data_IF_248583585117
#
_entry.id   IF_248583585117
#
_cell.length_a   1.000
_cell.length_b   1.000
_cell.length_c   1.000
_cell.angle_alpha   90.00
_cell.angle_beta   90.00
_cell.angle_gamma   90.00
#
_symmetry.space_group_name_H-M   'P 1'
#
loop_
_entity.id
_entity.type
_entity.pdbx_description
1 polymer ?
#
# COMPACT_ATOMS: atom_id res chain seq x y z
N UNK A 1 -11.19 -16.24 9.55
CA UNK A 1 -11.96 -15.81 10.19
C UNK A 1 -11.76 -15.16 11.11
N UNK A 2 -11.00 -14.07 10.85
CA UNK A 2 -10.29 -13.09 12.13
C UNK A 2 -11.22 -12.13 11.88
N UNK A 3 -12.44 -11.97 12.41
CA UNK A 3 -13.40 -11.30 12.92
C UNK A 3 -13.02 -10.04 14.18
N UNK A 4 -11.19 -9.73 14.39
CA UNK A 4 -11.30 -9.13 15.20
C UNK A 4 -10.94 -7.37 14.97
N UNK A 5 -11.59 -6.70 15.58
CA UNK A 5 -11.20 -5.19 15.56
C UNK A 5 -9.88 -5.13 16.21
N UNK A 6 -9.30 -4.70 15.26
CA UNK A 6 -7.67 -4.20 15.52
C UNK A 6 -7.92 -3.19 16.89
N UNK A 7 -7.53 -3.47 17.91
CA UNK A 7 -7.70 -2.34 19.31
C UNK A 7 -7.12 -1.15 19.25
N UNK A 8 -8.15 0.06 19.33
CA UNK A 8 -7.44 1.39 19.16
C UNK A 8 -6.54 1.87 19.56
N UNK A 9 -5.82 1.35 20.69
CA UNK A 9 -4.49 1.27 21.22
C UNK A 9 -3.92 1.08 20.41
N UNK A 10 -3.85 0.02 19.11
CA UNK A 10 -2.65 -0.37 19.02
C UNK A 10 -2.58 0.55 17.39
N UNK A 11 -3.42 0.87 16.93
CA UNK A 11 -3.79 2.23 15.85
C UNK A 11 -3.18 3.43 16.59
N UNK A 12 -3.24 3.49 17.69
CA UNK A 12 -3.06 4.78 17.88
C UNK A 12 -1.32 4.77 18.89
N UNK A 13 -0.95 3.85 19.23
CA UNK A 13 0.35 3.74 20.06
C UNK A 13 1.65 3.16 19.28
N UNK A 14 1.11 2.55 18.06
CA UNK A 14 1.90 1.73 17.02
C UNK A 14 2.55 2.58 16.29
N UNK A 15 4.08 2.10 15.58
CA UNK A 15 4.31 2.72 14.27
C UNK A 15 3.27 2.49 13.12
N UNK A 16 2.96 1.26 13.23
CA UNK A 16 1.58 0.59 12.20
C UNK A 16 1.74 -0.79 12.65
N UNK A 17 0.33 -1.26 12.52
CA UNK A 17 -0.14 -2.45 12.36
C UNK A 17 -0.62 -3.10 11.03
N UNK A 18 0.37 -4.53 10.94
CA UNK A 18 -0.10 -5.36 9.91
C UNK A 18 -1.12 -5.85 9.75
N UNK A 19 -1.92 -5.47 8.72
CA UNK A 19 -3.37 -6.33 8.35
C UNK A 19 -3.05 -7.72 7.69
N UNK A 20 -2.87 -9.26 7.71
CA UNK A 20 -3.31 -9.81 7.09
C UNK A 20 -4.12 -10.20 6.60
N UNK A 21 -3.86 -10.06 4.84
CA UNK A 21 -5.08 -10.62 4.01
C UNK A 21 -4.49 -12.43 3.60
N UNK A 22 -5.60 -13.17 3.85
CA UNK A 22 -5.19 -14.42 3.42
C UNK A 22 -5.72 -15.01 1.94
N UNK A 23 -4.70 -15.74 1.23
CA UNK A 23 -5.16 -16.65 -0.39
C UNK A 23 -6.63 -16.54 -0.30
N UNK A 24 -7.42 -17.05 0.55
CA UNK A 24 -9.06 -17.57 0.24
C UNK A 24 -9.77 -16.15 0.25
N UNK A 25 -9.43 -15.27 0.89
CA UNK A 25 -10.10 -13.81 0.87
C UNK A 25 -9.80 -13.24 -0.83
N UNK A 26 -8.66 -13.15 -0.85
CA UNK A 26 -8.02 -13.08 -2.16
C UNK A 26 -8.99 -13.91 -3.33
N UNK A 27 -8.87 -14.80 -3.11
CA UNK A 27 -9.23 -15.72 -4.56
C UNK A 27 -10.92 -15.86 -4.39
N UNK A 28 -11.03 -15.72 -3.06
CA UNK A 28 -13.31 -15.14 -3.07
C UNK A 28 -13.22 -14.15 -3.46
N UNK A 29 -12.14 -12.97 -3.68
CA UNK A 29 -12.62 -11.52 -3.47
C UNK A 29 -13.55 -11.21 -2.55
N UNK A 30 -12.88 -11.63 -1.03
CA UNK A 30 -13.88 -10.95 0.05
C UNK A 30 -12.95 -9.87 0.51
N UNK A 31 -13.62 -8.56 0.25
CA UNK A 31 -13.11 -7.63 1.22
C UNK A 31 -13.49 -6.92 2.35
N UNK A 32 -14.25 -7.64 3.14
CA UNK A 32 -15.12 -7.68 4.27
C UNK A 32 -14.30 -7.05 5.16
N UNK A 33 -13.18 -7.80 5.65
CA UNK A 33 -12.16 -7.19 6.34
C UNK A 33 -11.43 -6.25 6.17
N UNK A 34 -11.20 -6.31 5.02
CA UNK A 34 -10.37 -4.73 4.89
C UNK A 34 -11.07 -3.38 4.59
N UNK A 35 -12.69 -3.62 4.55
CA UNK A 35 -13.93 -3.09 4.63
C UNK A 35 -13.70 -2.17 6.48
N UNK A 36 -13.95 -3.25 7.18
CA UNK A 36 -14.37 -3.23 8.96
C UNK A 36 -12.91 -2.32 9.22
N UNK A 37 -11.44 -2.48 8.53
CA UNK A 37 -10.88 -1.80 8.95
C UNK A 37 -10.70 -0.54 8.64
N UNK A 38 -11.01 -0.39 7.16
CA UNK A 38 -10.84 1.01 6.77
C UNK A 38 -12.17 1.91 7.24
N UNK A 39 -13.21 1.29 7.88
CA UNK A 39 -14.25 1.94 9.14
C UNK A 39 -13.77 2.36 9.66
N UNK A 40 -12.96 1.61 10.94
CA UNK A 40 -12.75 2.19 12.11
C UNK A 40 -11.22 3.06 11.66
N UNK A 41 -10.66 3.16 10.52
CA UNK A 41 -9.59 3.76 10.10
C UNK A 41 -10.35 5.35 10.51
N UNK A 42 -11.24 5.27 9.77
CA UNK A 42 -11.91 6.49 9.48
C UNK A 42 -12.51 7.70 10.54
N UNK A 43 -13.07 6.14 11.26
CA UNK A 43 -13.20 7.16 13.28
C UNK A 43 -12.31 7.77 13.45
N UNK A 44 -10.99 6.99 13.47
CA UNK A 44 -9.67 7.89 14.22
C UNK A 44 -8.83 9.04 13.34
N UNK A 45 -9.41 9.13 11.89
CA UNK A 45 -9.26 10.47 11.56
C UNK A 45 -7.65 10.46 11.41
N UNK A 46 -7.22 11.87 12.02
CA UNK A 46 -6.02 12.22 11.42
C UNK A 46 -5.15 11.40 12.29
N UNK A 47 -5.26 10.44 13.30
CA UNK A 47 -4.53 9.80 13.89
C UNK A 47 -4.40 8.04 13.25
N UNK A 48 -5.26 7.76 12.02
CA UNK A 48 -4.56 6.93 11.71
C UNK A 48 -4.12 6.45 10.33
N UNK A 49 -3.13 8.01 10.14
CA UNK A 49 -2.33 8.33 9.13
C UNK A 49 -1.37 7.71 9.33
N UNK A 50 -0.67 6.97 7.94
CA UNK A 50 0.37 5.78 7.72
C UNK A 50 0.07 4.72 8.74
N UNK A 51 -1.20 4.14 9.73
CA UNK A 51 -1.00 3.42 10.30
C UNK A 51 -1.16 1.99 10.10
N UNK A 52 -1.30 1.75 8.40
CA UNK A 52 -1.36 0.37 8.11
C UNK A 52 -0.49 -0.31 7.52
N UNK A 53 -0.41 -1.59 7.45
CA UNK A 53 0.47 -2.34 6.28
C UNK A 53 -0.36 -3.69 6.21
N UNK A 54 -0.65 -3.97 4.74
CA UNK A 54 -1.68 -4.74 4.53
C UNK A 54 -0.26 -5.72 4.04
N UNK A 55 -0.38 -6.98 4.53
CA UNK A 55 0.60 -7.80 3.95
C UNK A 55 -0.13 -9.05 3.68
N UNK A 56 0.09 -10.40 2.87
CA UNK A 56 -0.23 -10.90 2.01
C UNK A 56 -0.24 -12.31 2.75
N UNK A 57 -1.24 -13.63 3.14
CA UNK A 57 -0.69 -14.56 3.74
C UNK A 57 -1.11 -16.04 2.59
N UNK A 58 -0.69 -17.49 2.42
CA UNK A 58 -0.99 -18.64 1.72
C UNK A 58 -0.32 -18.27 0.24
N UNK A 59 1.06 -17.52 -0.02
CA UNK A 59 1.77 -17.06 -1.29
C UNK A 59 3.17 -17.27 -1.25
N UNK A 60 3.28 -17.85 0.24
CA UNK A 60 5.22 -17.77 0.70
C UNK A 60 5.71 -18.80 -0.21
N UNK A 61 5.19 -19.52 -1.10
CA UNK A 61 5.74 -20.78 -1.99
C UNK A 61 6.20 -20.19 -3.07
N UNK A 62 5.57 -19.19 -3.69
CA UNK A 62 5.62 -17.94 -4.95
C UNK A 62 6.59 -17.15 -4.72
N UNK A 63 8.02 -17.40 -5.31
CA UNK A 63 9.48 -16.23 -4.92
C UNK A 63 8.89 -15.29 -6.08
N UNK A 64 7.74 -14.61 -5.33
CA UNK A 64 7.23 -13.36 -6.35
C UNK A 64 7.04 -12.04 -5.43
N UNK A 65 6.82 -10.94 -5.71
CA UNK A 65 6.35 -9.64 -5.08
C UNK A 65 5.07 -9.59 -5.66
N UNK A 66 3.96 -9.16 -4.12
CA UNK A 66 2.54 -9.33 -4.47
C UNK A 66 2.45 -8.46 -5.42
N UNK A 67 2.45 -7.79 -6.05
CA UNK A 67 2.50 -6.83 -7.19
C UNK A 67 2.83 -7.75 -8.53
N UNK A 68 3.30 -8.84 -8.25
CA UNK A 68 3.81 -10.10 -9.69
C UNK A 68 2.49 -10.99 -9.76
N UNK A 69 1.61 -10.92 -8.90
CA UNK A 69 0.74 -12.27 -8.50
C UNK A 69 -0.54 -11.69 -8.85
N UNK A 70 -1.00 -11.76 -10.13
CA UNK A 70 -2.20 -11.68 -10.99
C UNK A 70 -3.31 -11.33 -9.73
N UNK A 71 -3.92 -12.42 -8.64
CA UNK A 71 -4.62 -13.12 -7.96
C UNK A 71 -4.99 -11.22 -6.94
N UNK A 72 -3.72 -11.15 -6.43
CA UNK A 72 -3.58 -9.42 -5.55
C UNK A 72 -3.68 -8.47 -6.22
N UNK A 73 -3.30 -8.33 -7.80
CA UNK A 73 -3.33 -7.32 -8.24
C UNK A 73 -4.79 -7.16 -8.43
N UNK A 74 -5.68 -8.01 -8.72
CA UNK A 74 -7.25 -7.59 -9.14
C UNK A 74 -8.09 -7.75 -7.73
N UNK A 75 -7.65 -8.34 -6.59
CA UNK A 75 -8.03 -8.17 -5.30
C UNK A 75 -7.63 -6.71 -5.20
N UNK A 76 -6.40 -6.38 -5.12
CA UNK A 76 -6.03 -4.63 -4.77
C UNK A 76 -6.81 -3.91 -5.63
N UNK A 77 -6.98 -4.26 -7.19
CA UNK A 77 -7.89 -3.25 -7.75
C UNK A 77 -8.77 -2.73 -7.50
N UNK A 78 -9.79 -3.98 -6.47
CA UNK A 78 -11.06 -3.76 -6.28
C UNK A 78 -11.41 -3.37 -4.95
N UNK A 79 -10.61 -2.94 -3.86
CA UNK A 79 -10.30 -2.43 -2.93
C UNK A 79 -10.14 -0.92 -3.14
N UNK A 80 -9.21 -1.00 -3.92
CA UNK A 80 -8.71 0.82 -4.38
C UNK A 80 -10.37 1.44 -5.09
N UNK A 81 -10.94 0.33 -6.06
CA UNK A 81 -11.89 0.77 -6.86
C UNK A 81 -13.04 1.67 -5.59
N UNK A 82 -13.22 0.58 -4.37
CA UNK A 82 -13.99 1.19 -3.48
C UNK A 82 -13.54 1.92 -2.44
N UNK A 83 -12.20 2.33 -2.18
CA UNK A 83 -11.49 2.99 -1.05
C UNK A 83 -10.31 3.40 -2.02
N UNK A 84 -10.33 4.53 -2.59
CA UNK A 84 -9.17 5.24 -3.23
C UNK A 84 -8.61 5.83 -2.57
N UNK A 85 -8.61 6.43 -1.47
CA UNK A 85 -8.29 7.56 -0.45
C UNK A 85 -7.32 6.29 0.51
N UNK A 86 -7.85 4.90 0.71
CA UNK A 86 -6.93 4.51 1.36
C UNK A 86 -5.14 4.58 1.68
N UNK A 87 -4.91 4.86 0.61
CA UNK A 87 -3.08 5.22 0.45
C UNK A 87 -3.07 6.32 1.72
N UNK A 88 -3.93 7.17 2.37
CA UNK A 88 -3.53 7.79 3.43
C UNK A 88 -3.10 7.04 4.72
N UNK A 89 -3.95 5.64 4.85
CA UNK A 89 -3.89 5.00 5.80
C UNK A 89 -2.51 4.22 5.73
N UNK A 90 -1.76 4.07 4.73
CA UNK A 90 -0.54 3.02 4.31
C UNK A 90 0.66 3.25 4.95
N UNK A 91 1.18 2.53 5.35
CA UNK A 91 3.10 2.70 5.84
C UNK A 91 3.99 3.10 4.54
N UNK A 92 4.56 4.18 5.12
CA UNK A 92 5.69 4.28 3.67
C UNK A 92 6.93 3.32 4.08
N UNK A 93 6.86 2.72 5.57
CA UNK A 93 7.89 1.88 5.45
C UNK A 93 8.45 1.08 4.69
N UNK A 94 9.47 0.36 4.08
CA UNK A 94 9.84 -0.50 2.97
C UNK A 94 9.53 -0.29 1.81
N UNK A 95 9.31 0.99 1.68
CA UNK A 95 8.57 1.65 -0.11
C UNK A 95 7.13 0.80 -0.05
N UNK A 96 6.29 0.31 1.43
CA UNK A 96 5.36 -0.53 1.56
C UNK A 96 4.16 0.17 0.63
N UNK A 97 3.69 1.49 0.56
CA UNK A 97 2.77 2.21 -0.08
C UNK A 97 3.25 2.19 -1.25
N UNK A 98 4.63 1.91 -1.97
CA UNK A 98 5.06 1.57 -3.82
C UNK A 98 4.30 0.82 -3.86
N UNK A 99 4.79 -0.36 -3.16
CA UNK A 99 4.09 -1.99 -3.81
C UNK A 99 2.77 -2.15 -3.61
N UNK A 100 2.02 -1.71 -3.09
CA UNK A 100 0.81 -1.59 -3.57
C UNK A 100 0.28 -0.88 -4.42
N UNK A 101 0.78 0.17 -4.54
CA UNK A 101 0.75 1.04 -5.53
C UNK A 101 1.14 0.53 -6.94
N UNK A 102 2.42 -0.59 -7.09
CA UNK A 102 2.83 -1.13 -8.44
C UNK A 102 1.19 -2.66 -8.15
N UNK A 103 0.40 -2.95 -7.10
CA UNK A 103 -0.64 -3.83 -7.46
C UNK A 103 -1.87 -3.14 -8.78
N UNK A 104 -1.88 -2.14 -8.20
CA UNK A 104 -3.01 -1.00 -9.47
C UNK A 104 -2.48 -0.23 -10.10
N UNK A 105 -1.12 -0.39 -10.37
CA UNK A 105 -0.38 -0.16 -11.78
C UNK A 105 -0.23 -0.66 -12.83
N UNK A 106 0.17 -0.24 -13.79
CA UNK A 106 1.40 -0.62 -14.56
C UNK A 106 3.08 -0.69 -14.18
N UNK A 107 3.48 -1.20 -13.97
CA UNK A 107 4.92 -1.49 -13.43
C UNK A 107 6.29 -1.95 -14.35
N UNK A 108 7.09 -1.24 -14.72
CA UNK A 108 8.32 -1.97 -15.61
C UNK A 108 9.30 -2.29 -14.80
N UNK A 109 10.09 -3.33 -14.27
CA UNK A 109 11.56 -4.15 -13.68
C UNK A 109 12.57 -3.46 -15.01
N UNK A 110 13.59 -2.74 -14.86
CA UNK A 110 14.65 -2.23 -15.01
C UNK A 110 15.88 -3.06 -14.13
N UNK A 111 17.05 -3.58 -15.25
CA UNK A 111 18.31 -3.78 -14.32
C UNK A 111 19.23 -2.72 -14.29
N UNK A 112 19.50 -2.14 -13.16
CA UNK A 112 20.50 -1.39 -13.26
C UNK A 112 21.90 -1.52 -12.58
N UNK A 113 23.07 -0.93 -13.36
CA UNK A 113 24.66 -1.16 -13.28
C UNK A 113 24.85 -0.87 -11.82
N UNK A 114 25.19 -1.85 -11.02
CA UNK A 114 26.23 -1.17 -9.73
C UNK A 114 26.67 -0.91 -9.54
N UNK A 115 26.68 -0.03 -8.75
CA UNK A 115 27.06 1.48 -8.27
C UNK A 115 28.15 0.89 -7.15
N UNK A 116 29.25 1.37 -6.81
CA UNK A 116 30.64 1.11 -5.76
C UNK A 116 29.94 0.36 -4.66
N UNK A 117 28.71 0.61 -4.20
CA UNK A 117 28.43 0.63 -2.72
C UNK A 117 27.70 -1.09 -2.92
N UNK A 118 26.40 -1.31 -4.17
CA UNK A 118 26.08 -2.60 -5.13
C UNK A 118 26.83 -3.71 -4.81
N UNK A 119 28.67 -3.24 -5.28
CA UNK A 119 29.34 -4.17 -5.66
C UNK A 119 29.98 -4.79 -4.39
N UNK A 120 30.05 -4.29 -3.71
CA UNK A 120 30.17 -4.14 -1.86
C UNK A 120 29.22 -5.02 -1.44
N UNK A 121 27.82 -5.36 -1.62
CA UNK A 121 26.95 -5.77 -0.69
C UNK A 121 26.86 -6.91 -1.88
N UNK A 122 26.93 -7.15 -2.57
CA UNK A 122 26.06 -8.33 -3.77
C UNK A 122 27.50 -8.67 -4.65
N UNK A 123 27.66 -10.14 -5.09
CA UNK A 123 28.41 -10.65 -5.77
C UNK A 123 28.18 -10.37 -7.21
N UNK A 124 28.88 -10.59 -8.14
CA UNK A 124 28.98 -10.26 -9.70
C UNK A 124 27.76 -10.49 -9.77
N UNK A 125 27.07 -11.67 -9.96
CA UNK A 125 25.92 -12.18 -10.56
C UNK A 125 24.78 -11.45 -10.27
N UNK A 126 24.43 -11.05 -9.21
CA UNK A 126 23.34 -10.75 -8.62
C UNK A 126 22.87 -9.80 -9.79
N UNK A 127 21.50 -9.52 -10.15
CA UNK A 127 21.16 -7.96 -10.89
C UNK A 127 20.43 -7.35 -9.45
N UNK A 128 21.19 -6.35 -10.19
CA UNK A 128 20.22 -4.82 -8.84
C UNK A 128 18.72 -4.75 -10.21
N UNK A 129 17.76 -5.11 -9.58
CA UNK A 129 16.53 -4.80 -10.10
C UNK A 129 15.67 -3.41 -9.33
N UNK A 130 15.50 -2.32 -10.12
CA UNK A 130 14.78 -1.89 -9.60
C UNK A 130 12.84 -1.33 -10.39
N UNK A 131 12.11 -1.17 -9.84
CA UNK A 131 10.80 -1.34 -9.88
C UNK A 131 10.14 0.10 -10.37
N UNK A 132 10.08 0.40 -11.93
CA UNK A 132 9.48 2.23 -12.55
C UNK A 132 7.70 1.85 -12.29
N UNK A 133 7.30 2.61 -11.70
CA UNK A 133 5.80 2.54 -11.66
C UNK A 133 5.19 3.79 -12.79
N UNK A 134 4.23 2.89 -13.51
CA UNK A 134 3.32 3.94 -14.65
C UNK A 134 2.11 3.99 -14.69
N UNK A 135 2.24 4.99 -13.71
CA UNK A 135 0.45 5.89 -13.33
C UNK A 135 -0.20 6.54 -14.38
N UNK A 136 -1.15 5.72 -14.86
CA UNK A 136 -1.97 6.54 -16.21
C UNK A 136 -2.32 7.84 -15.69
N UNK A 137 -2.70 8.97 -16.38
CA UNK A 137 -3.47 9.99 -15.89
C UNK A 137 -4.46 10.52 -14.70
N UNK A 138 -5.15 9.16 -15.35
CA UNK A 138 -6.38 8.87 -14.53
C UNK A 138 -6.33 8.75 -13.29
N UNK A 139 -5.14 7.34 -13.15
CA UNK A 139 -4.89 6.87 -11.70
C UNK A 139 -4.65 7.92 -10.84
N UNK A 140 -3.20 8.52 -11.63
CA UNK A 140 -3.14 9.61 -10.77
C UNK A 140 -3.63 10.63 -10.29
N UNK A 141 -4.76 11.04 -11.01
CA UNK A 141 -5.90 12.22 -10.59
C UNK A 141 -6.73 11.66 -9.40
N UNK A 142 -7.32 10.38 -9.88
CA UNK A 142 -8.36 9.38 -8.85
C UNK A 142 -7.74 9.28 -7.24
N UNK A 143 -6.48 8.87 -7.24
CA UNK A 143 -5.28 8.77 -6.24
C UNK A 143 -5.36 9.86 -5.00
N UNK A 144 -4.77 10.85 -6.11
CA UNK A 144 -4.60 12.47 -5.64
C UNK A 144 -6.10 12.75 -4.97
N UNK A 145 -7.08 13.22 -5.53
CA UNK A 145 -8.38 13.26 -5.40
C UNK A 145 -8.51 12.93 -4.23
N UNK A 146 -9.36 11.52 -4.65
CA UNK A 146 -9.63 10.97 -3.31
C UNK A 146 -9.05 11.52 -1.94
N UNK A 147 -7.70 11.07 -1.86
CA UNK A 147 -6.94 11.51 -0.42
C UNK A 147 -6.98 13.11 -0.23
N UNK A 148 -7.07 14.00 -1.60
CA UNK A 148 -7.67 15.37 -0.96
C UNK A 148 -8.56 15.23 -0.58
N UNK A 149 -9.49 14.74 -0.88
CA UNK A 149 -10.96 14.55 -0.53
C UNK A 149 -11.62 13.95 1.10
N UNK A 150 -10.59 13.15 1.20
CA UNK A 150 -10.76 12.64 2.58
C UNK A 150 -10.06 13.46 3.88
N UNK A 151 -8.88 14.06 3.56
CA UNK A 151 -8.10 14.64 3.82
C UNK A 151 -8.60 16.21 4.67
N UNK A 152 -9.25 16.65 3.65
CA UNK A 152 -10.40 17.86 3.59
C UNK A 152 -11.66 17.33 4.76
N UNK A 153 -12.01 16.14 4.75
CA UNK A 153 -13.35 15.94 5.40
C UNK A 153 -13.32 15.50 7.01
N UNK A 154 -11.93 15.03 6.93
CA UNK A 154 -10.90 15.02 8.83
C UNK A 154 -10.12 16.35 8.96
N UNK A 155 -10.52 17.66 8.65
CA UNK A 155 -9.71 18.69 8.83
C UNK A 155 -8.41 18.45 8.82
N UNK A 156 -7.96 17.80 8.20
CA UNK A 156 -5.97 17.36 8.14
C UNK A 156 -5.49 18.47 8.23
N UNK A 157 -3.99 19.10 8.34
CA UNK A 157 -3.47 20.34 8.34
C UNK A 157 -3.16 20.30 6.93
N UNK A 158 -3.00 21.51 6.14
CA UNK A 158 -2.52 21.66 4.94
C UNK A 158 -1.25 21.61 4.66
N UNK A 159 -0.39 21.86 6.02
CA UNK A 159 1.08 21.32 5.40
C UNK A 159 1.43 19.77 5.51
N UNK A 160 -0.13 18.71 5.60
CA UNK A 160 0.46 17.18 5.84
C UNK A 160 -0.34 17.01 4.08
N UNK A 161 -1.48 17.96 4.00
CA UNK A 161 -1.70 17.50 2.81
C UNK A 161 -0.91 17.81 1.55
N UNK A 162 0.27 18.60 1.42
CA UNK A 162 0.97 18.92 0.81
C UNK A 162 2.18 17.54 0.50
N UNK A 163 2.04 17.51 2.24
CA UNK A 163 3.57 16.18 2.52
C UNK A 163 2.74 14.93 1.50
N UNK A 164 1.69 14.60 1.61
CA UNK A 164 0.92 13.28 1.56
C UNK A 164 0.66 13.66 -0.19
N UNK A 165 0.69 14.62 -0.64
CA UNK A 165 0.49 14.61 -2.14
C UNK A 165 2.25 14.55 -2.81
N UNK A 166 3.08 14.69 -1.97
CA UNK A 166 4.08 14.59 -2.32
C UNK A 166 4.83 12.71 -2.53
N UNK A 167 4.71 12.51 -1.16
CA UNK A 167 4.86 11.14 -1.02
C UNK A 167 4.41 10.17 -2.12
N UNK A 168 3.34 10.63 -2.44
CA UNK A 168 3.10 9.21 -3.66
C UNK A 168 3.76 9.26 -5.00
N UNK A 169 4.04 10.62 -5.62
CA UNK A 169 4.48 10.65 -6.93
C UNK A 169 5.97 11.13 -7.05
N UNK A 170 6.72 10.90 -6.04
CA UNK A 170 8.26 10.96 -5.79
C UNK A 170 9.09 10.18 -4.79
#
# INVERSE_FOLDING_TARGET
MFDEKIPEIELTTGKFVEICITQDEVEKNDIRYITQIIQQLKELKTQARQKIKIVFSGWEEENKEIYEIEAIRKWMSNVFEEYPYMFYFLTNVDDHAKKILCCISDYEQITIEKNEIDRLAYDETTKIIRTEIQLSKKLKEKLLYSILDYCRSIEEKDAVIMHVSTQLFF
#
